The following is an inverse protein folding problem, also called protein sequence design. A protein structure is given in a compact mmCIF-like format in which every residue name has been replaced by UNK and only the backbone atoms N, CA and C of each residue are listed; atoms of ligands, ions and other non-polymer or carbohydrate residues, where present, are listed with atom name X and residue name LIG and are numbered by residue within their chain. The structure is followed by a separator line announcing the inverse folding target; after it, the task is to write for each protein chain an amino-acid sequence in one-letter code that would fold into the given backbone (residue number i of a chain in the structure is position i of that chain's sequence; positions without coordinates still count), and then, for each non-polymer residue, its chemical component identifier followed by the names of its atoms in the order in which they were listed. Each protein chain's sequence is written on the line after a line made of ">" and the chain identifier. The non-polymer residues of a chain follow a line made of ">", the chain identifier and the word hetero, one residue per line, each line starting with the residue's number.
data_IF_196243947505
#
_entry.id   IF_196243947505
#
_cell.length_a   1.000
_cell.length_b   1.000
_cell.length_c   1.000
_cell.angle_alpha   90.00
_cell.angle_beta   90.00
_cell.angle_gamma   90.00
#
_symmetry.space_group_name_H-M   'P 1'
#
loop_
_entity.id
_entity.type
_entity.pdbx_description
1 polymer ?
#
# COMPACT_ATOMS: atom_id res chain seq x y z
N UNK A 1 -28.51 2.70 62.19
CA UNK A 1 -27.84 3.69 61.34
C UNK A 1 -27.02 2.54 59.77
N UNK A 2 -28.09 2.49 58.59
CA UNK A 2 -27.43 1.53 57.71
C UNK A 2 -26.38 2.57 56.68
N UNK A 3 -25.55 2.40 56.47
CA UNK A 3 -24.28 2.51 55.20
C UNK A 3 -24.43 2.22 54.06
N UNK A 4 -25.05 2.69 53.19
CA UNK A 4 -25.35 1.90 52.02
C UNK A 4 -24.39 2.18 51.17
N UNK A 5 -23.44 1.38 50.34
CA UNK A 5 -22.53 1.29 49.71
C UNK A 5 -23.01 1.46 48.36
N UNK A 6 -22.26 2.06 48.04
CA UNK A 6 -22.38 2.67 45.98
C UNK A 6 -21.41 2.05 45.34
N UNK A 7 -21.63 0.77 45.01
CA UNK A 7 -20.91 0.53 43.79
C UNK A 7 -21.31 0.63 42.94
N UNK A 8 -19.71 2.37 42.11
CA UNK A 8 -19.60 2.49 41.15
C UNK A 8 -19.29 1.18 40.39
N UNK A 9 -19.83 0.99 38.85
CA UNK A 9 -19.64 -0.23 38.14
C UNK A 9 -18.84 1.10 37.11
N UNK A 10 -17.81 0.96 36.85
CA UNK A 10 -16.48 1.59 35.50
C UNK A 10 -17.08 0.64 34.76
N UNK A 11 -17.96 0.77 33.88
CA UNK A 11 -17.94 0.53 32.27
C UNK A 11 -16.49 0.85 31.31
N UNK A 12 -16.00 0.28 31.54
CA UNK A 12 -14.58 0.69 30.60
C UNK A 12 -14.99 -0.26 29.21
N UNK A 13 -15.53 0.80 28.54
CA UNK A 13 -15.92 0.89 27.17
C UNK A 13 -14.49 0.36 26.33
N UNK A 14 -14.85 -1.23 25.73
CA UNK A 14 -13.97 -1.58 24.58
C UNK A 14 -14.12 -0.87 23.44
N UNK A 15 -13.25 -0.44 23.17
CA UNK A 15 -12.82 0.18 21.71
C UNK A 15 -12.29 -0.85 21.13
N UNK A 16 -13.32 -1.21 20.32
CA UNK A 16 -12.95 -2.67 19.47
C UNK A 16 -12.81 -1.92 18.13
N UNK A 17 -10.61 -1.62 18.44
CA UNK A 17 -10.40 -1.56 17.33
C UNK A 17 -10.28 -2.68 16.17
N UNK A 18 -10.93 -2.19 15.02
CA UNK A 18 -10.58 -3.48 13.75
C UNK A 18 -9.42 -3.53 13.59
N UNK A 19 -8.93 -5.05 13.58
CA UNK A 19 -7.61 -5.35 13.47
C UNK A 19 -7.41 -4.59 11.94
N UNK A 20 -6.26 -4.14 11.89
CA UNK A 20 -6.03 -3.48 10.53
C UNK A 20 -4.82 -4.73 10.18
N UNK A 21 -5.35 -4.68 8.71
CA UNK A 21 -4.61 -5.77 7.88
C UNK A 21 -3.28 -5.71 8.25
N UNK A 22 -2.77 -6.99 8.69
CA UNK A 22 -1.36 -7.48 8.92
C UNK A 22 -0.60 -7.97 7.92
N UNK A 23 -1.38 -8.41 6.78
CA UNK A 23 -0.79 -9.46 5.76
C UNK A 23 -1.72 -9.38 4.96
N UNK A 24 -1.18 -9.91 3.29
CA UNK A 24 -1.67 -10.20 2.23
C UNK A 24 -2.59 -12.03 2.10
N UNK A 25 -3.57 -11.64 1.91
CA UNK A 25 -4.30 -13.39 1.85
C UNK A 25 -3.43 -14.12 0.67
N UNK A 26 -3.48 -15.46 0.55
CA UNK A 26 -3.04 -16.48 -0.18
C UNK A 26 -3.34 -15.63 -2.24
N UNK A 27 -4.76 -15.51 -2.27
CA UNK A 27 -5.39 -14.82 -2.98
C UNK A 27 -4.07 -14.04 -3.97
N UNK A 28 -4.09 -12.62 -3.02
CA UNK A 28 -3.48 -11.32 -3.04
C UNK A 28 -2.25 -11.84 -3.95
N UNK A 29 -1.45 -12.15 -2.87
CA UNK A 29 -0.18 -12.94 -2.96
C UNK A 29 0.22 -13.80 -4.43
N UNK A 30 -0.97 -14.52 -5.16
CA UNK A 30 -0.70 -14.94 -6.26
C UNK A 30 -1.41 -14.18 -7.86
N UNK A 31 -1.30 -12.65 -7.23
CA UNK A 31 -1.60 -11.96 -8.47
C UNK A 31 -0.09 -11.92 -9.69
N UNK A 32 -0.89 -12.51 -10.85
CA UNK A 32 0.39 -12.22 -11.59
C UNK A 32 0.85 -11.23 -12.11
N UNK A 33 1.82 -10.69 -12.19
CA UNK A 33 2.60 -9.42 -12.78
C UNK A 33 3.23 -9.50 -13.59
N UNK A 34 3.95 -8.03 -14.43
CA UNK A 34 4.61 -8.20 -15.29
C UNK A 34 5.58 -6.68 -15.43
N UNK A 35 6.44 -7.09 -15.33
CA UNK A 35 7.45 -5.80 -15.04
C UNK A 35 7.79 -5.02 -16.24
N UNK A 36 8.86 -3.89 -16.46
CA UNK A 36 8.86 -3.26 -17.41
C UNK A 36 9.96 -3.55 -18.63
N UNK A 37 10.37 -4.60 -18.50
CA UNK A 37 11.36 -5.62 -19.45
C UNK A 37 10.10 -7.35 -20.22
N UNK A 38 8.44 -6.77 -19.25
CA UNK A 38 8.35 -8.20 -19.56
C UNK A 38 8.04 -9.24 -18.97
N UNK A 39 9.07 -9.76 -17.96
CA UNK A 39 9.05 -10.81 -17.47
C UNK A 39 7.87 -10.66 -16.48
N UNK A 40 7.43 -11.95 -16.28
CA UNK A 40 6.01 -12.14 -15.65
C UNK A 40 6.87 -12.90 -13.82
N UNK A 41 6.17 -12.57 -12.77
CA UNK A 41 6.49 -12.61 -11.25
C UNK A 41 5.63 -12.87 -10.84
N UNK A 42 5.31 -12.93 -9.32
CA UNK A 42 3.86 -12.89 -8.51
C UNK A 42 4.01 -11.59 -7.48
N UNK A 43 3.21 -11.58 -7.07
CA UNK A 43 3.27 -10.01 -5.84
C UNK A 43 3.77 -10.93 -4.93
N UNK A 44 3.50 -11.98 -4.62
CA UNK A 44 4.73 -12.74 -3.15
C UNK A 44 6.19 -12.97 -4.01
N UNK A 45 6.96 -13.12 -5.08
CA UNK A 45 8.19 -12.64 -5.59
C UNK A 45 8.27 -11.27 -5.22
N UNK A 46 7.72 -10.58 -5.36
CA UNK A 46 8.27 -8.78 -5.15
C UNK A 46 8.03 -9.21 -3.82
N UNK A 47 7.47 -9.06 -3.16
CA UNK A 47 7.29 -8.49 -1.65
C UNK A 47 8.56 -9.62 -0.65
N UNK A 48 9.26 -11.24 -1.57
CA UNK A 48 9.94 -11.71 -1.03
C UNK A 48 11.48 -11.10 -1.40
N UNK A 49 11.56 -10.80 -2.67
CA UNK A 49 12.42 -9.95 -3.32
C UNK A 49 13.17 -8.81 -2.56
N UNK A 50 12.29 -7.90 -1.64
CA UNK A 50 12.04 -6.69 -0.70
C UNK A 50 12.86 -7.33 0.49
N UNK A 51 12.72 -8.41 1.07
CA UNK A 51 12.51 -8.20 2.39
C UNK A 51 14.23 -7.99 3.28
N UNK A 52 13.64 -7.52 4.13
CA UNK A 52 15.06 -6.54 5.09
C UNK A 52 14.39 -5.66 4.48
N UNK A 53 14.15 -4.45 3.67
CA UNK A 53 13.75 -3.09 3.43
C UNK A 53 12.24 -2.95 3.77
N UNK A 54 11.90 -1.74 3.94
CA UNK A 54 10.90 -1.25 4.11
C UNK A 54 10.62 -1.02 2.46
N UNK A 55 9.25 -1.02 2.25
CA UNK A 55 8.37 -1.52 1.01
C UNK A 55 7.06 -0.11 1.20
N UNK A 56 7.45 0.34 0.38
CA UNK A 56 5.84 1.41 -0.14
C UNK A 56 5.27 0.40 -1.33
N UNK A 57 4.47 0.20 -1.33
CA UNK A 57 3.70 -0.51 -2.29
C UNK A 57 2.32 0.96 -2.68
N UNK A 58 2.61 1.18 -3.67
CA UNK A 58 1.36 1.55 -4.99
C UNK A 58 0.88 1.50 -5.78
N UNK A 59 -0.24 1.21 -5.36
CA UNK A 59 -1.54 0.65 -6.56
C UNK A 59 -1.91 2.09 -7.06
N UNK A 60 -1.84 1.83 -8.11
CA UNK A 60 -1.96 3.19 -8.77
C UNK A 60 -2.45 2.89 -10.57
N UNK A 61 -2.76 3.95 -11.54
CA UNK A 61 -2.79 3.87 -13.01
C UNK A 61 -2.66 4.62 -13.77
N UNK A 62 -2.19 5.31 -14.73
CA UNK A 62 -2.11 6.61 -15.50
C UNK A 62 -3.28 7.25 -15.91
N UNK A 63 -4.59 6.85 -15.92
CA UNK A 63 -5.45 7.19 -16.47
C UNK A 63 -6.28 7.97 -14.92
N UNK A 64 -5.41 7.50 -13.83
CA UNK A 64 -6.17 7.74 -12.52
C UNK A 64 -5.75 9.57 -11.98
N UNK A 65 -6.86 9.90 -12.18
CA UNK A 65 -6.47 11.91 -11.69
C UNK A 65 -6.15 12.11 -10.64
N UNK A 66 -6.49 11.07 -9.30
CA UNK A 66 -5.99 11.45 -8.39
C UNK A 66 -4.72 11.16 -8.06
N UNK A 67 -4.43 9.82 -8.27
CA UNK A 67 -3.12 9.16 -8.41
C UNK A 67 -1.85 10.52 -9.13
N UNK A 68 -2.40 10.75 -10.62
CA UNK A 68 -1.45 12.15 -11.01
C UNK A 68 -1.64 13.27 -9.88
N UNK A 69 -2.60 13.64 -9.32
CA UNK A 69 -2.63 15.08 -8.48
C UNK A 69 -1.62 14.59 -7.33
N UNK A 70 -1.20 13.28 -6.63
CA UNK A 70 -0.70 12.93 -5.88
C UNK A 70 0.91 13.03 -5.93
N UNK A 71 1.00 13.02 -7.58
CA UNK A 71 2.64 12.51 -7.72
C UNK A 71 3.88 13.53 -7.16
N UNK A 72 3.16 14.96 -7.06
CA UNK A 72 4.21 16.13 -6.96
C UNK A 72 4.51 15.40 -5.37
N UNK A 73 3.51 15.08 -4.35
CA UNK A 73 3.80 14.99 -3.12
C UNK A 73 4.66 13.39 -2.99
N UNK A 74 4.32 12.37 -3.59
CA UNK A 74 4.70 11.40 -3.56
C UNK A 74 6.40 11.61 -3.73
N UNK A 75 6.59 12.44 -5.08
CA UNK A 75 8.20 12.90 -4.86
C UNK A 75 8.88 13.18 -4.06
N UNK A 76 8.23 13.97 -3.68
CA UNK A 76 8.52 14.67 -2.07
C UNK A 76 9.02 13.62 -1.05
N UNK A 77 7.88 12.46 -0.76
CA UNK A 77 7.73 11.47 -0.03
C UNK A 77 9.24 10.25 -0.38
N UNK A 78 9.45 10.31 -1.57
CA UNK A 78 10.65 9.65 -1.97
C UNK A 78 11.86 10.58 -1.44
N UNK A 79 11.97 11.66 -1.89
CA UNK A 79 13.11 12.14 -1.77
C UNK A 79 13.62 12.25 0.08
N UNK A 80 12.51 12.61 0.89
CA UNK A 80 12.40 12.52 2.41
C UNK A 80 12.29 11.15 2.76
N UNK A 81 12.65 10.14 2.24
CA UNK A 81 12.50 8.67 2.53
C UNK A 81 13.64 7.77 1.23
N UNK A 82 14.79 8.42 1.03
CA UNK A 82 15.34 7.68 -0.10
C UNK A 82 16.03 5.96 -0.25
N UNK A 83 15.83 5.50 1.18
CA UNK A 83 16.39 4.34 1.57
C UNK A 83 15.16 3.09 1.77
N UNK A 84 13.98 4.16 1.59
CA UNK A 84 12.05 2.69 1.28
C UNK A 84 12.51 2.65 -0.39
N UNK A 85 12.07 1.21 -0.42
CA UNK A 85 11.73 0.58 -1.79
C UNK A 85 10.13 0.81 -2.33
N UNK A 86 10.34 1.65 -3.44
CA UNK A 86 8.95 1.57 -3.76
C UNK A 86 8.41 1.15 -5.31
N UNK A 87 7.64 0.31 -4.89
CA UNK A 87 7.47 -0.72 -5.75
C UNK A 87 5.75 -0.30 -6.24
N UNK A 88 5.49 -0.28 -7.43
CA UNK A 88 4.28 0.40 -8.32
C UNK A 88 3.58 -0.95 -8.61
N UNK A 89 2.06 -0.92 -7.91
CA UNK A 89 1.15 -1.67 -9.22
C UNK A 89 0.20 -0.95 -9.69
N UNK A 90 0.23 -0.94 -11.08
CA UNK A 90 -0.37 -0.50 -12.28
C UNK A 90 -1.70 -1.10 -12.94
N UNK A 91 -2.99 -0.57 -12.66
CA UNK A 91 -4.04 -1.19 -13.12
C UNK A 91 -4.76 -0.47 -14.70
N UNK A 92 -3.31 0.04 -15.39
CA UNK A 92 -3.45 0.39 -16.76
C UNK A 92 -3.56 -1.13 -17.51
N UNK A 93 -4.48 -0.69 -18.77
CA UNK A 93 -5.28 -1.62 -19.62
C UNK A 93 -4.23 -2.91 -19.84
N UNK A 94 -2.69 -1.57 -20.83
CA UNK A 94 -2.35 -1.97 -21.44
C UNK A 94 -0.81 -1.51 -21.29
N UNK A 95 0.45 -2.28 -21.87
CA UNK A 95 1.86 -2.14 -20.96
C UNK A 95 2.04 -0.64 -22.35
N UNK A 96 1.42 -0.48 -23.19
CA UNK A 96 1.93 0.98 -23.48
C UNK A 96 1.50 2.51 -22.99
N UNK A 97 0.23 2.27 -22.53
CA UNK A 97 -0.31 2.94 -22.04
C UNK A 97 0.36 3.18 -20.71
N UNK A 98 0.48 1.93 -19.91
CA UNK A 98 1.51 2.45 -18.46
C UNK A 98 2.76 2.33 -18.78
N UNK A 99 3.57 2.34 -19.30
CA UNK A 99 4.94 2.94 -19.78
C UNK A 99 5.11 4.56 -20.17
N UNK A 100 4.14 5.06 -21.06
CA UNK A 100 3.70 6.22 -21.48
C UNK A 100 3.26 6.92 -20.02
N UNK A 101 2.82 6.33 -18.93
CA UNK A 101 2.67 7.56 -17.85
C UNK A 101 3.88 6.98 -16.86
N UNK A 102 4.37 6.16 -16.91
CA UNK A 102 5.70 6.31 -15.56
C UNK A 102 6.66 7.20 -16.19
N UNK A 103 6.78 7.56 -17.85
CA UNK A 103 7.70 8.08 -18.53
C UNK A 103 7.06 9.59 -18.10
N UNK A 104 5.97 9.90 -18.56
CA UNK A 104 5.36 11.37 -18.57
C UNK A 104 5.61 11.59 -17.14
N UNK A 105 5.00 10.59 -15.92
CA UNK A 105 4.84 11.70 -14.51
C UNK A 105 6.48 11.38 -14.43
N UNK A 106 7.15 10.95 -14.45
CA UNK A 106 8.70 10.48 -13.80
C UNK A 106 8.41 9.91 -13.04
N UNK A 107 8.32 8.74 -13.04
CA UNK A 107 8.08 7.76 -11.69
C UNK A 107 9.14 6.89 -11.66
N UNK A 108 9.84 7.13 -10.03
CA UNK A 108 10.87 6.60 -9.94
C UNK A 108 10.48 5.07 -9.12
N UNK A 109 11.49 3.81 -9.80
CA UNK A 109 10.74 2.80 -8.58
C UNK A 109 10.42 1.28 -9.66
N UNK A 110 10.39 0.49 -8.45
CA UNK A 110 10.44 -0.77 -9.35
C UNK A 110 8.76 -0.70 -9.76
N UNK A 111 8.49 -0.76 -10.89
CA UNK A 111 7.23 -0.94 -11.68
C UNK A 111 6.69 -2.49 -12.46
N UNK A 112 5.03 -2.57 -11.67
CA UNK A 112 4.56 -3.78 -12.07
C UNK A 112 3.61 -3.49 -12.64
N UNK A 113 2.99 -3.98 -14.06
CA UNK A 113 1.14 -4.41 -14.72
C UNK A 113 0.63 -5.47 -13.89
N UNK A 114 0.01 -5.14 -13.26
CA UNK A 114 -1.12 -6.17 -12.40
C UNK A 114 -1.81 -6.63 -13.77
N UNK A 115 -2.29 -8.42 -13.50
CA UNK A 115 -2.95 -8.99 -14.45
C UNK A 115 -4.16 -8.99 -14.56
N UNK A 116 -4.99 -8.82 -13.08
CA UNK A 116 -6.59 -8.59 -12.90
C UNK A 116 -7.02 -7.22 -13.67
N UNK A 117 -8.29 -7.63 -13.87
CA UNK A 117 -8.95 -6.15 -14.14
C UNK A 117 -9.07 -5.40 -12.93
N UNK A 118 -9.47 -3.89 -12.93
CA UNK A 118 -9.91 -3.12 -12.03
C UNK A 118 -11.64 -3.57 -11.72
N UNK A 119 -12.27 -4.11 -12.61
CA UNK A 119 -13.51 -3.93 -12.48
C UNK A 119 -13.40 -5.41 -12.00
N UNK A 120 -13.05 -6.98 -12.30
CA UNK A 120 -13.23 -7.90 -12.90
C UNK A 120 -12.71 -8.37 -11.03
N UNK A 121 -12.67 -7.90 -10.01
CA UNK A 121 -12.15 -8.32 -8.91
C UNK A 121 -10.78 -8.66 -9.13
N UNK A 122 -10.32 -10.35 -8.69
CA UNK A 122 -8.58 -10.37 -8.60
C UNK A 122 -7.87 -10.00 -7.39
N UNK A 123 -6.65 -9.02 -7.57
CA UNK A 123 -6.05 -8.47 -6.87
C UNK A 123 -6.46 -7.35 -6.20
N UNK A 124 -7.48 -6.59 -6.74
CA UNK A 124 -8.47 -5.29 -5.86
C UNK A 124 -9.33 -6.05 -4.96
N UNK A 125 -9.84 -7.22 -5.11
CA UNK A 125 -11.01 -7.84 -3.93
C UNK A 125 -9.91 -8.44 -3.32
N UNK A 126 -8.56 -9.37 -3.41
CA UNK A 126 -8.27 -9.84 -2.66
C UNK A 126 -7.15 -9.05 -1.76
N UNK A 127 -6.68 -8.18 -2.28
CA UNK A 127 -5.85 -7.10 -1.29
C UNK A 127 -7.08 -6.35 -0.55
N UNK A 128 -8.28 -5.74 -0.66
CA UNK A 128 -9.16 -5.40 -0.44
C UNK A 128 -9.27 -3.46 -0.41
N UNK A 129 -8.61 -3.43 -2.18
CA UNK A 129 -8.21 -2.06 -2.86
C UNK A 129 -9.69 -1.35 -3.19
N UNK A 130 -10.66 -0.53 -2.76
CA UNK A 130 -11.77 0.06 -2.59
C UNK A 130 -11.57 1.41 -3.71
N UNK A 131 -9.89 1.78 -3.63
CA UNK A 131 -9.45 3.49 -4.23
C UNK A 131 -7.88 3.52 -4.57
N UNK A 132 -7.80 3.92 -5.54
CA UNK A 132 -6.50 4.21 -5.91
C UNK A 132 -6.07 6.04 -6.18
N UNK A 133 -5.19 6.91 -5.48
CA UNK A 133 -4.09 6.00 -5.58
C UNK A 133 -4.08 5.12 -3.97
N UNK A 134 -2.86 3.72 -3.94
CA UNK A 134 -3.34 3.06 -2.47
C UNK A 134 -1.78 3.22 -1.74
N UNK A 135 -1.86 3.51 -1.10
CA UNK A 135 0.00 3.51 -0.68
C UNK A 135 0.05 2.42 0.54
N UNK A 136 0.19 1.44 0.82
CA UNK A 136 0.91 0.72 1.61
C UNK A 136 2.07 0.24 2.17
N UNK A 137 2.56 0.07 3.35
CA UNK A 137 3.84 0.23 3.94
C UNK A 137 3.89 -0.83 4.01
N UNK A 138 4.85 -1.68 4.15
CA UNK A 138 5.15 -2.65 4.52
C UNK A 138 6.69 -2.75 5.20
N UNK A 139 7.22 -3.49 6.52
CA UNK A 139 7.91 -3.54 7.00
C UNK A 139 9.21 -4.64 6.90
N UNK A 140 10.19 -4.47 7.68
CA UNK A 140 11.57 -4.90 7.18
C UNK A 140 11.32 -6.80 6.81
N UNK A 141 10.21 -7.15 8.19
CA UNK A 141 9.74 -8.58 7.97
C UNK A 141 8.58 -9.00 7.60
N UNK A 142 8.58 -7.89 6.08
CA UNK A 142 7.35 -8.48 5.63
C UNK A 142 5.90 -8.25 5.98
N UNK A 143 6.02 -7.40 6.77
CA UNK A 143 4.43 -7.75 7.45
C UNK A 143 4.05 -5.85 7.21
N UNK A 144 2.50 -5.85 6.77
CA UNK A 144 1.66 -4.58 6.63
C UNK A 144 2.09 -4.08 7.85
N UNK A 145 2.55 -2.92 7.86
CA UNK A 145 2.63 -1.79 8.63
C UNK A 145 1.63 -0.99 8.72
N UNK A 146 1.31 -0.43 7.46
CA UNK A 146 -0.07 0.66 7.32
C UNK A 146 -0.11 0.02 6.23
N UNK A 147 -2.46 0.30 6.07
CA UNK A 147 -2.63 -0.07 4.90
C UNK A 147 -3.55 1.31 4.13
N UNK A 148 -3.94 1.25 4.62
CA UNK A 148 -5.51 2.18 4.22
C UNK A 148 -4.82 3.77 3.90
N UNK A 149 -3.74 4.47 3.56
CA UNK A 149 -3.41 5.82 2.64
C UNK A 149 -3.85 5.77 1.30
N UNK A 150 -4.36 6.85 1.19
CA UNK A 150 -4.40 7.28 -0.04
C UNK A 150 -3.61 8.94 -0.48
N UNK A 151 -3.16 9.97 0.71
CA UNK A 151 -1.96 10.72 0.37
C UNK A 151 -1.01 10.04 0.38
N UNK A 152 -0.02 10.45 -0.19
CA UNK A 152 1.77 10.82 0.29
C UNK A 152 2.11 10.91 1.33
N UNK A 153 1.07 12.86 1.39
CA UNK A 153 1.84 13.06 2.78
C UNK A 153 0.60 13.05 4.11
N UNK A 154 0.31 11.87 4.44
CA UNK A 154 -0.53 11.69 5.21
C UNK A 154 0.33 11.24 6.82
N UNK A 155 0.26 12.36 7.36
CA UNK A 155 0.82 12.03 9.33
C UNK A 155 0.59 10.55 9.44
N UNK A 156 0.26 9.90 9.47
CA UNK A 156 0.07 8.48 10.01
C UNK A 156 1.31 7.35 9.25
N UNK A 157 1.08 7.84 8.20
CA UNK A 157 2.58 7.41 6.87
C UNK A 157 3.58 8.10 7.40
N UNK A 158 3.75 8.89 7.54
CA UNK A 158 5.17 9.61 7.31
C UNK A 158 5.98 9.14 8.98
N UNK A 159 5.08 9.53 9.96
CA UNK A 159 5.00 9.19 11.50
C UNK A 159 5.76 7.80 11.71
N UNK A 160 5.07 6.66 10.91
CA UNK A 160 5.43 4.91 10.43
C UNK A 160 6.32 4.68 9.96
N UNK A 161 6.90 5.69 8.94
CA UNK A 161 7.77 5.24 8.50
C UNK A 161 9.30 5.82 9.38
N UNK A 162 8.92 7.23 9.76
CA UNK A 162 10.22 7.44 10.73
C UNK A 162 10.13 6.71 11.76
N UNK A 163 9.43 5.52 12.20
CA UNK A 163 9.82 4.36 13.19
C UNK A 163 10.73 3.40 12.71
N UNK A 164 9.74 2.78 11.28
CA UNK A 164 10.43 1.58 10.83
C UNK A 164 11.85 1.54 10.47
N UNK A 165 12.21 2.99 9.83
CA UNK A 165 13.45 2.75 9.40
C UNK A 165 14.27 3.25 9.64
N UNK A 166 14.25 3.29 11.29
CA UNK A 166 15.63 3.77 11.88
C UNK A 166 16.08 2.09 11.67
#
# INVERSE_FOLDING_TARGET
>A
MKKGLIKVCLLFGLMACTPEKEAFNAEALAEPLTDLAGTKTTFEEVLKSNTGNVVIVDVWASWCPDCIKGMPKFKQLQADFPEVKYVFLSYDKDVESWKKGIEKYQIEGNHYLISSDWKGGGFKSAADIDWIPRYILIDKEGKIALYRVIEADDEKLIATLKTITQ
#
